data_IF_725176008638
#
_entry.id   IF_725176008638
#
_cell.length_a   1.000
_cell.length_b   1.000
_cell.length_c   1.000
_cell.angle_alpha   90.00
_cell.angle_beta   90.00
_cell.angle_gamma   90.00
#
_symmetry.space_group_name_H-M   'P 1'
#
loop_
_entity.id
_entity.type
_entity.pdbx_description
1 polymer ?
#
# COMPACT_ATOMS: atom_id res chain seq x y z
N UNK A 1 -47.07 11.58 24.02
CA UNK A 1 -45.98 11.37 23.39
C UNK A 1 -46.85 11.86 21.98
N UNK A 2 -46.31 12.99 21.72
CA UNK A 2 -47.24 13.22 20.34
C UNK A 2 -45.93 13.07 19.11
N UNK A 3 -46.45 12.20 18.80
CA UNK A 3 -46.37 11.54 17.02
C UNK A 3 -45.91 12.87 16.42
N UNK A 4 -45.12 13.20 15.53
CA UNK A 4 -45.02 14.23 14.48
C UNK A 4 -44.87 13.79 13.18
N UNK A 5 -46.26 13.58 12.76
CA UNK A 5 -46.28 13.19 11.42
C UNK A 5 -46.00 14.43 10.14
N UNK A 6 -44.59 13.51 9.78
CA UNK A 6 -43.65 14.52 8.78
C UNK A 6 -44.46 14.28 7.93
N UNK A 7 -45.01 15.35 6.85
CA UNK A 7 -45.74 16.09 5.67
C UNK A 7 -44.92 15.02 4.51
N UNK A 8 -45.47 15.05 3.35
CA UNK A 8 -44.93 14.31 2.50
C UNK A 8 -43.82 14.99 1.35
N UNK A 9 -43.84 16.23 1.43
CA UNK A 9 -42.77 17.06 1.10
C UNK A 9 -41.67 17.53 1.77
N UNK A 10 -41.78 16.84 3.30
CA UNK A 10 -40.67 16.44 4.19
C UNK A 10 -40.05 15.64 4.03
N UNK A 11 -41.03 14.59 3.89
CA UNK A 11 -39.94 13.10 3.08
C UNK A 11 -39.43 13.21 2.06
N UNK A 12 -39.89 14.12 0.79
CA UNK A 12 -39.46 14.27 -0.31
C UNK A 12 -38.19 14.67 0.09
N UNK A 13 -38.21 16.07 0.16
CA UNK A 13 -36.62 16.85 0.81
C UNK A 13 -35.62 15.79 1.51
N UNK A 14 -36.08 15.09 2.78
CA UNK A 14 -34.98 14.30 3.44
C UNK A 14 -34.48 13.31 2.80
N UNK A 15 -35.44 12.60 1.29
CA UNK A 15 -34.54 11.64 0.31
C UNK A 15 -33.74 11.94 -0.40
N UNK A 16 -33.67 13.14 -1.04
CA UNK A 16 -33.35 13.99 -2.02
C UNK A 16 -31.96 14.44 -1.24
N UNK A 17 -31.89 15.06 0.03
CA UNK A 17 -30.61 15.60 0.63
C UNK A 17 -29.74 14.15 1.29
N UNK A 18 -30.40 13.26 1.50
CA UNK A 18 -29.73 11.94 2.01
C UNK A 18 -29.20 11.02 0.72
N UNK A 19 -29.81 11.07 -0.23
CA UNK A 19 -29.01 11.17 -1.76
C UNK A 19 -28.25 11.70 -2.25
N UNK A 20 -28.12 13.26 -2.24
CA UNK A 20 -27.39 13.69 -2.68
C UNK A 20 -25.95 13.72 -1.63
N UNK A 21 -26.10 13.71 -0.41
CA UNK A 21 -24.96 13.43 0.49
C UNK A 21 -24.29 11.92 0.50
N UNK A 22 -24.88 10.90 -0.10
CA UNK A 22 -24.58 9.55 -0.78
C UNK A 22 -23.91 9.80 -1.88
N UNK A 23 -24.06 10.52 -2.62
CA UNK A 23 -23.59 10.46 -4.10
C UNK A 23 -22.35 11.34 -3.81
N UNK A 24 -22.37 12.77 -2.81
CA UNK A 24 -20.47 13.23 -2.82
C UNK A 24 -20.14 12.62 -1.81
N UNK A 25 -20.34 11.21 -1.38
CA UNK A 25 -19.73 10.34 -0.38
C UNK A 25 -18.66 9.58 -1.28
N UNK A 26 -19.31 9.48 -2.78
CA UNK A 26 -18.83 8.60 -3.24
C UNK A 26 -17.49 9.07 -4.37
N UNK A 27 -17.41 10.83 -4.58
CA UNK A 27 -16.18 11.19 -5.42
C UNK A 27 -15.12 11.54 -4.74
N UNK A 28 -14.84 11.00 -3.47
CA UNK A 28 -13.63 11.01 -2.92
C UNK A 28 -12.60 9.67 -3.43
N UNK A 29 -12.85 8.94 -4.14
CA UNK A 29 -11.96 8.14 -4.95
C UNK A 29 -11.47 7.96 -6.53
N UNK A 30 -12.55 9.02 -6.52
CA UNK A 30 -12.32 9.04 -8.36
C UNK A 30 -10.61 9.72 -8.91
N UNK A 31 -9.73 9.71 -9.34
CA UNK A 31 -8.74 10.25 -9.56
C UNK A 31 -9.47 11.02 -10.56
N UNK A 32 -9.14 12.77 -10.43
CA UNK A 32 -9.81 14.16 -10.77
C UNK A 32 -9.01 13.83 -12.17
N UNK A 33 -8.91 13.35 -13.57
CA UNK A 33 -8.68 13.82 -14.24
C UNK A 33 -9.71 14.67 -15.20
N UNK A 34 -9.01 16.33 -15.05
CA UNK A 34 -9.59 17.51 -15.26
C UNK A 34 -8.79 18.28 -16.14
N UNK A 35 -9.07 17.91 -17.53
CA UNK A 35 -8.42 18.30 -18.79
C UNK A 35 -7.13 19.65 -18.73
N UNK A 36 -5.83 19.32 -18.53
CA UNK A 36 -5.15 20.33 -19.94
C UNK A 36 -4.57 21.36 -19.19
N UNK A 37 -4.48 21.41 -17.29
CA UNK A 37 -3.57 22.43 -16.71
C UNK A 37 -3.04 21.73 -15.62
N UNK A 38 -1.52 22.27 -16.52
CA UNK A 38 -0.07 21.65 -15.71
C UNK A 38 0.30 22.60 -14.67
N UNK A 39 -0.78 22.82 -13.76
CA UNK A 39 -0.47 23.83 -12.67
C UNK A 39 1.06 22.65 -11.95
N UNK A 40 2.29 23.78 -11.96
CA UNK A 40 3.49 23.18 -11.91
C UNK A 40 3.79 23.23 -10.20
N UNK A 41 2.79 21.52 -10.03
CA UNK A 41 2.68 20.90 -9.04
C UNK A 41 3.93 19.60 -8.92
N UNK A 42 5.04 19.54 -8.50
CA UNK A 42 6.20 18.85 -8.84
C UNK A 42 5.50 17.33 -8.67
N UNK A 43 5.08 16.81 -10.12
CA UNK A 43 4.81 15.36 -9.95
C UNK A 43 5.66 14.45 -9.36
N UNK A 44 4.89 13.82 -8.30
CA UNK A 44 5.59 12.76 -7.68
C UNK A 44 5.35 11.84 -8.17
N UNK A 45 6.91 11.60 -8.93
CA UNK A 45 7.17 10.85 -10.02
C UNK A 45 7.50 9.36 -9.08
N UNK A 46 6.44 8.39 -9.50
CA UNK A 46 7.00 7.09 -9.15
C UNK A 46 8.26 6.55 -10.22
N UNK A 47 9.33 6.26 -9.44
CA UNK A 47 10.39 5.61 -10.37
C UNK A 47 10.09 4.13 -11.51
N UNK A 48 8.95 3.73 -11.28
CA UNK A 48 8.63 2.50 -12.37
C UNK A 48 7.55 2.90 -13.32
N UNK A 49 8.26 2.30 -14.26
CA UNK A 49 6.74 2.78 -15.24
C UNK A 49 5.31 2.47 -15.18
N UNK A 50 4.55 2.96 -16.38
CA UNK A 50 3.02 2.71 -16.06
C UNK A 50 3.00 1.23 -15.88
N UNK A 51 4.06 0.39 -17.03
CA UNK A 51 3.69 -1.02 -17.27
C UNK A 51 3.92 -1.79 -16.31
N UNK A 52 4.76 -1.70 -15.74
CA UNK A 52 5.62 -2.38 -14.27
C UNK A 52 4.67 -1.93 -12.93
N UNK A 53 3.67 -0.81 -13.08
CA UNK A 53 2.92 -0.66 -12.09
C UNK A 53 1.37 -1.63 -12.17
N UNK A 54 1.44 -2.01 -13.55
CA UNK A 54 0.25 -2.72 -13.55
C UNK A 54 0.60 -4.24 -13.63
N UNK A 55 2.06 -4.37 -13.84
CA UNK A 55 2.32 -5.72 -13.66
C UNK A 55 2.36 -5.80 -12.50
N UNK A 56 3.14 -5.13 -11.46
CA UNK A 56 2.67 -5.45 -9.81
C UNK A 56 1.79 -5.32 -9.52
N UNK A 57 0.64 -5.03 -9.79
CA UNK A 57 -0.92 -5.11 -9.21
C UNK A 57 -1.03 -6.24 -10.01
N UNK A 58 -0.89 -6.66 -11.10
CA UNK A 58 -1.65 -8.34 -11.95
C UNK A 58 -0.61 -9.13 -10.75
N UNK A 59 0.53 -8.91 -10.44
CA UNK A 59 1.14 -10.19 -9.53
C UNK A 59 0.39 -10.10 -8.24
N UNK A 60 0.49 -9.22 -7.28
CA UNK A 60 -0.34 -9.08 -5.95
C UNK A 60 -1.56 -10.16 -6.78
N UNK A 61 -2.02 -9.50 -7.15
CA UNK A 61 -3.59 -10.28 -7.48
C UNK A 61 -3.24 -12.00 -7.29
N UNK A 62 -2.65 -12.16 -8.38
CA UNK A 62 -2.50 -13.36 -9.15
C UNK A 62 -1.97 -14.07 -7.65
N UNK A 63 -0.90 -13.60 -7.24
CA UNK A 63 -0.47 -14.83 -5.91
C UNK A 63 -1.44 -14.75 -4.66
N UNK A 64 -1.73 -13.11 -3.79
CA UNK A 64 -2.92 -13.31 -3.21
C UNK A 64 -4.31 -14.48 -3.40
N UNK A 65 -4.89 -14.88 -4.72
CA UNK A 65 -5.47 -15.33 -5.15
C UNK A 65 -5.59 -17.12 -4.93
N UNK A 66 -3.94 -17.15 -5.63
CA UNK A 66 -3.74 -18.34 -5.69
C UNK A 66 -2.84 -19.01 -4.13
N UNK A 67 -2.89 -18.10 -3.29
CA UNK A 67 -2.51 -18.29 -1.79
C UNK A 67 -3.54 -18.44 -1.20
N UNK A 68 -4.50 -18.08 -1.39
CA UNK A 68 -5.76 -17.84 -0.74
C UNK A 68 -6.98 -19.20 -0.94
N UNK A 69 -6.71 -19.57 -2.48
CA UNK A 69 -7.38 -21.35 -2.98
C UNK A 69 -6.46 -22.22 -2.80
N UNK A 70 -4.85 -22.24 -2.22
CA UNK A 70 -4.48 -23.38 -1.30
C UNK A 70 -4.59 -23.65 0.49
N UNK A 71 -4.11 -22.42 0.65
CA UNK A 71 -4.35 -22.23 2.03
C UNK A 71 -5.14 -22.31 3.07
N UNK A 72 -6.17 -21.41 2.03
CA UNK A 72 -8.03 -21.31 2.68
C UNK A 72 -7.61 -19.64 3.66
N UNK A 73 -8.70 -19.67 4.45
CA UNK A 73 -9.03 -18.66 5.16
C UNK A 73 -8.33 -18.65 6.84
N UNK A 74 -7.47 -20.31 7.06
CA UNK A 74 -6.76 -20.26 8.16
C UNK A 74 -5.47 -19.04 8.04
N UNK A 75 -4.97 -18.64 7.28
CA UNK A 75 -3.52 -17.88 7.16
C UNK A 75 -4.14 -16.15 6.73
N UNK A 76 -3.57 -15.51 7.16
CA UNK A 76 -3.72 -14.26 6.63
C UNK A 76 -2.30 -13.76 5.98
N UNK A 77 -1.94 -14.01 4.58
CA UNK A 77 -1.32 -13.37 4.07
C UNK A 77 -1.16 -12.05 3.35
N UNK A 78 -1.01 -10.86 3.17
CA UNK A 78 -0.51 -9.79 2.20
C UNK A 78 0.44 -9.85 1.04
N UNK A 79 -0.11 -9.56 -0.17
CA UNK A 79 1.35 -9.76 -0.75
C UNK A 79 1.19 -8.54 -1.21
N UNK A 80 2.42 -7.86 -1.36
CA UNK A 80 2.60 -6.44 -2.10
C UNK A 80 3.88 -6.90 -3.10
N UNK A 81 3.92 -6.11 -4.22
CA UNK A 81 5.25 -6.22 -5.14
C UNK A 81 5.25 -5.12 -5.77
N UNK A 82 6.78 -4.50 -5.62
CA UNK A 82 7.03 -3.43 -6.02
C UNK A 82 8.62 -3.88 -7.32
N UNK A 83 8.42 -3.58 -8.41
CA UNK A 83 8.93 -3.57 -9.78
C UNK A 83 9.36 -5.17 -9.62
N UNK A 84 8.20 -5.74 -9.47
CA UNK A 84 8.01 -7.48 -9.61
C UNK A 84 8.89 -8.44 -8.79
N UNK A 85 9.66 -7.11 -7.85
CA UNK A 85 9.62 -7.90 -6.01
C UNK A 85 8.46 -8.45 -5.17
N UNK A 86 8.38 -9.38 -5.30
CA UNK A 86 7.20 -9.96 -3.93
C UNK A 86 7.85 -9.56 -2.52
N UNK A 87 6.97 -8.97 -1.96
CA UNK A 87 7.17 -9.30 -0.21
C UNK A 87 5.62 -10.00 0.08
N UNK A 88 6.29 -10.99 0.81
CA UNK A 88 4.84 -11.64 1.95
C UNK A 88 4.97 -11.11 3.02
N UNK A 89 3.97 -10.72 3.59
CA UNK A 89 4.08 -10.69 5.07
C UNK A 89 2.16 -10.73 5.48
N UNK A 90 2.18 -10.80 7.27
CA UNK A 90 1.07 -11.18 7.60
C UNK A 90 1.35 -12.74 8.47
N UNK A 91 0.25 -13.58 8.84
CA UNK A 91 0.39 -14.73 9.41
C UNK A 91 0.07 -15.95 8.88
N UNK A 92 0.98 -17.04 9.07
CA UNK A 92 0.59 -18.41 8.27
C UNK A 92 0.25 -19.21 9.64
N UNK A 93 -0.47 -20.14 9.36
CA UNK A 93 -0.43 -21.40 10.85
C UNK A 93 0.70 -22.31 11.40
N UNK A 94 1.62 -22.61 10.16
CA UNK A 94 2.71 -23.77 10.10
C UNK A 94 3.94 -23.65 9.16
N UNK A 95 5.15 -23.38 9.34
CA UNK A 95 6.03 -23.46 8.68
C UNK A 95 6.25 -23.99 6.89
N UNK A 96 5.35 -25.31 7.36
CA UNK A 96 5.14 -26.00 5.49
C UNK A 96 4.26 -24.40 4.94
N UNK A 97 3.00 -23.90 5.56
CA UNK A 97 2.04 -22.88 5.30
C UNK A 97 3.27 -21.68 4.41
N UNK A 98 4.32 -21.58 5.27
CA UNK A 98 5.14 -20.39 5.11
C UNK A 98 5.42 -20.47 3.83
N UNK A 99 6.43 -22.10 3.49
CA UNK A 99 7.13 -22.47 2.41
C UNK A 99 6.44 -22.18 1.47
N UNK A 100 5.01 -22.84 1.34
CA UNK A 100 3.83 -23.34 0.61
C UNK A 100 3.47 -21.85 -0.10
N UNK A 101 3.29 -20.85 0.50
CA UNK A 101 2.97 -19.21 0.00
C UNK A 101 4.21 -18.91 -0.44
N UNK A 102 5.53 -18.91 -0.02
CA UNK A 102 6.53 -18.34 -1.43
C UNK A 102 6.87 -19.18 -2.40
N UNK A 103 6.84 -20.63 -2.54
CA UNK A 103 6.33 -21.20 -3.72
C UNK A 103 5.54 -20.61 -4.69
N UNK A 104 4.41 -20.59 -4.24
CA UNK A 104 3.03 -20.05 -5.18
C UNK A 104 3.58 -18.50 -5.29
N UNK A 105 4.07 -17.57 -4.63
CA UNK A 105 4.24 -16.54 -5.20
C UNK A 105 5.30 -16.26 -6.11
N UNK A 106 6.34 -17.16 -6.06
CA UNK A 106 7.52 -17.43 -7.07
C UNK A 106 6.85 -18.02 -7.95
N UNK A 107 5.93 -19.00 -8.18
CA UNK A 107 5.66 -19.40 -9.16
C UNK A 107 4.58 -18.11 -10.19
N UNK A 108 4.53 -17.42 -9.88
CA UNK A 108 3.94 -16.47 -10.68
C UNK A 108 4.90 -15.70 -11.90
N UNK A 109 4.05 -15.59 -12.96
CA UNK A 109 4.68 -14.98 -13.88
C UNK A 109 5.56 -13.35 -13.81
N UNK A 110 6.96 -13.32 -14.22
CA UNK A 110 7.43 -11.92 -14.17
C UNK A 110 7.57 -11.56 -12.70
N UNK A 111 7.38 -12.73 -11.56
CA UNK A 111 8.22 -12.73 -10.49
C UNK A 111 9.58 -12.85 -10.64
N UNK A 112 10.40 -11.43 -9.80
CA UNK A 112 11.84 -11.22 -9.82
C UNK A 112 12.58 -12.21 -8.55
N UNK A 113 12.07 -11.67 -7.83
CA UNK A 113 11.87 -12.57 -6.35
C UNK A 113 11.14 -12.27 -5.26
N UNK A 114 11.75 -12.96 -4.13
CA UNK A 114 10.14 -13.08 -2.61
C UNK A 114 10.83 -12.88 -1.76
N UNK A 115 10.25 -11.67 -0.89
CA UNK A 115 10.72 -11.77 0.43
C UNK A 115 9.41 -12.34 1.16
N UNK A 116 9.71 -13.31 2.15
CA UNK A 116 9.24 -13.92 2.67
C UNK A 116 9.23 -13.53 4.22
N UNK A 117 8.32 -12.80 4.74
CA UNK A 117 8.24 -12.18 5.87
C UNK A 117 6.84 -12.29 6.64
N UNK A 118 6.77 -13.92 6.43
CA UNK A 118 5.45 -14.53 6.90
C UNK A 118 5.78 -14.51 8.45
N UNK A 119 5.01 -14.44 9.58
CA UNK A 119 4.84 -15.40 10.89
C UNK A 119 4.39 -16.29 11.06
N UNK A 120 4.86 -17.33 11.61
CA UNK A 120 3.97 -18.80 11.68
C UNK A 120 3.48 -18.18 13.55
N UNK A 121 2.44 -17.82 13.65
CA UNK A 121 1.58 -17.59 14.41
C UNK A 121 0.47 -17.39 14.07
N UNK A 122 -1.14 -17.71 15.38
CA UNK A 122 -2.45 -17.29 14.76
C UNK A 122 -2.67 -15.84 14.34
N UNK A 123 -3.76 -16.03 13.63
CA UNK A 123 -3.81 -14.66 12.30
C UNK A 123 -4.56 -13.24 13.62
N UNK A 124 -3.80 -12.25 12.90
CA UNK A 124 -4.06 -11.06 14.10
C UNK A 124 -5.35 -10.73 13.68
N UNK A 125 -5.67 -10.19 15.15
CA UNK A 125 -6.90 -9.76 15.03
C UNK A 125 -7.57 -8.20 14.42
N UNK A 126 -8.63 -7.98 13.77
CA UNK A 126 -9.03 -6.95 13.21
C UNK A 126 -8.94 -5.45 14.06
N UNK A 127 -8.35 -5.67 15.46
CA UNK A 127 -7.82 -4.81 16.41
C UNK A 127 -6.46 -4.07 15.92
N UNK A 128 -5.83 -5.14 15.86
CA UNK A 128 -4.42 -5.07 15.26
C UNK A 128 -4.12 -4.50 13.71
N UNK A 129 -4.96 -5.21 12.92
CA UNK A 129 -4.31 -4.62 11.58
C UNK A 129 -5.44 -3.21 11.29
N UNK A 130 -6.20 -2.66 11.98
CA UNK A 130 -6.49 -1.18 12.56
C UNK A 130 -5.48 -0.37 12.91
N UNK A 131 -4.70 -1.12 13.76
CA UNK A 131 -3.70 -0.31 14.61
C UNK A 131 -2.41 0.10 13.68
N UNK A 132 -2.23 -0.85 12.42
CA UNK A 132 -1.19 -1.11 11.23
C UNK A 132 -1.94 -0.38 10.45
N UNK A 133 -2.90 0.09 10.19
CA UNK A 133 -3.76 1.13 9.19
C UNK A 133 -2.84 2.74 9.37
N UNK A 134 -3.07 2.76 10.72
CA UNK A 134 -2.44 3.85 11.00
C UNK A 134 -1.33 4.41 11.49
N UNK A 135 -0.41 3.38 11.58
CA UNK A 135 0.72 3.45 11.45
C UNK A 135 1.19 3.73 10.22
N UNK A 136 1.21 2.83 9.08
CA UNK A 136 1.10 3.29 7.63
C UNK A 136 0.65 4.72 7.46
N UNK A 137 -0.17 5.59 8.13
CA UNK A 137 -0.85 6.85 7.54
C UNK A 137 0.15 7.61 8.12
N UNK A 138 0.30 7.10 9.21
CA UNK A 138 1.45 8.08 10.00
C UNK A 138 3.43 8.04 9.61
N UNK A 139 3.56 7.37 8.93
CA UNK A 139 4.97 6.99 8.24
C UNK A 139 4.64 7.74 6.77
N UNK A 140 4.02 7.48 6.21
CA UNK A 140 3.51 8.14 4.86
C UNK A 140 3.46 9.82 5.10
N UNK A 141 2.42 10.27 6.19
CA UNK A 141 2.70 11.41 6.69
C UNK A 141 3.90 11.91 6.67
N UNK A 142 4.53 11.54 7.64
CA UNK A 142 6.22 11.64 7.89
C UNK A 142 6.91 12.15 6.67
N UNK A 143 6.70 11.13 5.92
CA UNK A 143 7.34 11.15 4.53
C UNK A 143 6.97 12.58 3.82
N UNK A 144 5.85 12.84 3.66
CA UNK A 144 5.00 13.88 2.97
C UNK A 144 5.79 15.11 3.54
N UNK A 145 6.14 14.86 5.16
CA UNK A 145 6.41 15.95 5.74
C UNK A 145 8.09 16.17 5.27
N UNK A 146 8.69 15.31 5.47
CA UNK A 146 10.12 15.27 4.91
C UNK A 146 10.60 15.50 3.74
N UNK A 147 10.77 16.54 3.04
CA UNK A 147 11.07 17.57 2.00
C UNK A 147 12.21 17.01 0.93
N UNK A 148 13.11 16.14 1.84
CA UNK A 148 14.26 15.16 1.01
C UNK A 148 13.97 14.03 0.60
N UNK A 149 12.59 13.52 0.86
CA UNK A 149 12.09 12.25 0.38
C UNK A 149 11.23 12.34 -1.09
N UNK A 150 11.29 11.40 -2.01
CA UNK A 150 10.43 11.42 -3.12
C UNK A 150 9.04 10.43 -1.94
N UNK A 151 8.23 10.88 -1.92
CA UNK A 151 7.23 9.84 -0.84
C UNK A 151 6.61 8.86 -1.95
N UNK A 152 6.34 9.17 -3.50
CA UNK A 152 5.69 8.16 -4.30
C UNK A 152 6.73 7.15 -5.11
N UNK A 153 8.27 7.05 -4.48
CA UNK A 153 9.47 6.50 -4.27
C UNK A 153 9.06 5.02 -3.51
N UNK A 154 8.49 5.46 -2.77
CA UNK A 154 8.64 4.49 -1.83
C UNK A 154 6.98 3.82 -0.94
N UNK A 155 6.79 2.43 -1.05
CA UNK A 155 5.67 2.06 -0.87
C UNK A 155 5.44 1.39 0.88
N UNK A 156 4.42 1.48 1.47
CA UNK A 156 4.65 1.33 3.05
C UNK A 156 4.03 0.10 3.47
N UNK A 157 4.63 -1.09 3.92
CA UNK A 157 3.48 -1.87 4.82
C UNK A 157 3.38 -2.23 6.21
N UNK A 158 2.44 -1.83 6.86
CA UNK A 158 2.89 -2.27 8.29
C UNK A 158 2.28 -3.60 8.79
N UNK A 159 2.82 -4.59 9.50
CA UNK A 159 1.68 -5.53 9.78
C UNK A 159 2.47 -5.73 11.44
N UNK A 160 1.69 -5.91 12.38
CA UNK A 160 1.59 -6.04 13.70
C UNK A 160 2.90 -5.33 14.06
N UNK A 161 2.90 -4.13 13.78
CA UNK A 161 3.87 -3.08 14.19
C UNK A 161 5.37 -2.99 13.54
N UNK A 162 5.40 -3.72 12.71
CA UNK A 162 6.62 -3.93 11.70
C UNK A 162 6.15 -2.82 10.43
N UNK A 163 7.18 -2.44 9.80
CA UNK A 163 6.99 -1.46 8.98
C UNK A 163 7.94 -1.92 7.55
N UNK A 164 7.47 -2.37 7.06
CA UNK A 164 8.51 -2.62 5.57
C UNK A 164 7.98 -1.22 4.36
N UNK A 165 9.19 -1.27 4.03
CA UNK A 165 9.63 -0.02 3.18
C UNK A 165 10.38 -0.49 1.80
N UNK A 166 9.51 -0.72 0.62
CA UNK A 166 9.54 -1.12 -0.21
C UNK A 166 9.91 0.16 -1.16
N UNK A 167 10.54 -0.03 -2.74
CA UNK A 167 10.86 1.16 -3.14
C UNK A 167 12.24 0.67 -4.15
N UNK A 168 12.43 1.41 -5.22
CA UNK A 168 14.01 1.92 -5.65
C UNK A 168 14.71 3.35 -5.65
N UNK A 169 15.14 3.10 -4.89
CA UNK A 169 15.83 4.28 -3.46
C UNK A 169 17.48 4.33 -3.01
N UNK A 170 17.99 5.10 -3.25
CA UNK A 170 19.50 5.41 -3.17
C UNK A 170 20.00 4.95 -2.00
N UNK A 171 21.10 4.99 -1.67
CA UNK A 171 21.63 4.76 -0.35
C UNK A 171 21.11 5.77 0.69
N UNK A 172 20.91 7.31 0.14
CA UNK A 172 20.69 8.35 1.49
C UNK A 172 19.44 8.29 1.60
N UNK A 173 18.67 7.48 0.51
CA UNK A 173 16.96 7.79 0.64
C UNK A 173 16.58 6.47 1.26
N UNK A 174 16.79 5.57 1.42
CA UNK A 174 17.06 4.18 1.91
C UNK A 174 17.09 4.46 3.23
N UNK A 175 18.28 5.08 4.26
CA UNK A 175 18.47 5.48 5.03
C UNK A 175 17.68 6.32 6.02
N UNK A 176 17.41 7.66 5.01
CA UNK A 176 16.76 8.69 5.44
C UNK A 176 15.26 7.88 5.72
N UNK A 177 14.94 7.40 4.66
CA UNK A 177 13.35 6.78 5.35
C UNK A 177 13.16 5.85 6.65
N UNK A 178 14.45 5.18 6.61
CA UNK A 178 14.17 3.92 7.56
C UNK A 178 14.34 5.00 9.24
N UNK A 179 15.28 5.73 9.30
CA UNK A 179 15.41 6.65 10.26
C UNK A 179 13.82 7.56 10.44
N UNK A 180 13.44 7.82 9.69
CA UNK A 180 12.17 8.62 9.82
C UNK A 180 11.18 7.57 10.45
N UNK A 181 10.96 6.52 9.68
CA UNK A 181 10.07 5.28 10.26
C UNK A 181 10.14 4.55 11.71
N UNK A 182 11.41 4.77 12.00
CA UNK A 182 12.03 4.04 13.61
C UNK A 182 11.56 5.19 14.06
N UNK A 183 11.02 6.58 13.70
CA UNK A 183 10.81 7.01 15.09
C UNK A 183 9.40 7.49 15.14
N UNK A 184 8.62 6.62 14.40
CA UNK A 184 7.38 6.84 14.57
C UNK A 184 6.25 6.02 15.68
N UNK A 185 5.76 6.86 16.28
CA UNK A 185 5.09 5.80 17.90
C UNK A 185 4.29 4.52 16.77
N UNK A 186 4.08 3.51 17.82
CA UNK A 186 3.72 1.96 17.52
C UNK A 186 4.22 1.29 16.40
N UNK A 187 5.42 1.48 15.64
CA UNK A 187 6.65 0.97 15.36
C UNK A 187 7.83 0.29 15.83
N UNK A 188 7.51 -0.78 15.95
CA UNK A 188 8.11 -2.14 16.60
C UNK A 188 9.98 -2.41 15.74
N UNK A 189 9.47 -2.10 14.26
CA UNK A 189 10.84 -2.90 13.45
C UNK A 189 10.68 -2.15 12.07
N UNK A 190 11.33 -2.07 11.80
CA UNK A 190 11.82 -1.31 10.22
C UNK A 190 12.20 -2.59 9.20
N UNK A 191 11.79 -3.22 8.27
CA UNK A 191 12.27 -3.54 7.16
C UNK A 191 12.51 -3.24 5.77
N UNK A 192 13.95 -2.86 5.69
CA UNK A 192 14.17 -2.40 4.58
C UNK A 192 13.72 -3.72 2.96
N UNK A 193 13.33 -3.34 1.92
CA UNK A 193 13.00 -4.02 1.10
C UNK A 193 13.08 -3.63 -0.31
N UNK A 194 14.38 -2.77 0.16
CA UNK A 194 14.48 -1.32 -1.56
C UNK A 194 15.39 -1.99 -2.34
N UNK A 195 15.41 -1.84 -3.74
CA UNK A 195 16.26 -1.74 -4.66
C UNK A 195 16.99 -0.17 -4.91
N UNK A 196 18.35 -0.59 -4.32
CA UNK A 196 19.03 0.22 -4.20
C UNK A 196 19.75 0.78 -5.63
N UNK A 197 19.72 1.78 -5.88
CA UNK A 197 20.26 2.70 -7.33
C UNK A 197 21.04 3.58 -6.91
N UNK A 198 22.01 3.56 -7.80
CA UNK A 198 23.20 4.67 -7.89
C UNK A 198 22.17 6.11 -8.32
N UNK A 199 22.69 7.32 -7.38
CA UNK A 199 22.39 8.64 -7.76
C UNK A 199 22.51 8.87 -9.78
N UNK A 200 23.90 8.56 -10.53
CA UNK A 200 23.80 8.73 -11.74
C UNK A 200 22.16 7.69 -12.33
N UNK A 201 21.78 6.95 -11.75
CA UNK A 201 20.31 6.11 -12.26
C UNK A 201 19.46 7.34 -11.83
N UNK A 202 19.44 7.58 -10.44
CA UNK A 202 18.42 8.49 -10.08
C UNK A 202 18.07 9.65 -11.03
N UNK A 203 19.46 10.23 -11.41
CA UNK A 203 18.84 11.45 -12.47
C UNK A 203 18.79 11.05 -13.76
N UNK A 204 18.73 9.55 -14.80
CA UNK A 204 17.87 9.31 -15.47
C UNK A 204 16.58 9.03 -15.27
N UNK A 205 16.44 8.42 -13.93
CA UNK A 205 14.57 8.41 -14.03
C UNK A 205 14.40 9.49 -14.06
N UNK A 206 14.66 10.63 -13.50
CA UNK A 206 13.89 11.87 -13.16
C UNK A 206 14.09 12.84 -14.17
N UNK A 207 14.91 12.19 -15.18
CA UNK A 207 14.29 13.15 -16.67
C UNK A 207 13.55 13.05 -17.60
N UNK A 208 12.24 13.71 -17.99
CA UNK A 208 11.14 13.99 -18.33
C UNK A 208 11.22 13.05 -20.11
N UNK A 209 10.61 12.16 -20.24
CA UNK A 209 10.94 11.26 -21.50
C UNK A 209 10.28 12.20 -22.91
N UNK A 210 11.22 12.30 -23.53
CA UNK A 210 10.77 13.63 -24.73
C UNK A 210 9.79 12.76 -25.10
#
# INVERSE_FOLDING_TARGET
MKQTTMNRTQRTVCTVLAAAALAAGLSACAPLIVGGAVVGGVMAVDRRTTGTQIEDEGIELRAANRIRETLGDRVHVNVTSYNRQVLLSGEVRTAADKERAEKLAQSQENVTSVVNDLAVMPVSSLTQRSKDTVITGRVKAAFVDAKDLQVNAIKVVTERGIVYLMGRVTSREAKRATDIARGIGGVTKVVRVFEEISEQELQRLSRPTK
#
